data_IF_031711606550
#
_entry.id   IF_031711606550
#
_cell.length_a   1.000
_cell.length_b   1.000
_cell.length_c   1.000
_cell.angle_alpha   90.00
_cell.angle_beta   90.00
_cell.angle_gamma   90.00
#
_symmetry.space_group_name_H-M   'P 1'
#
loop_
_entity.id
_entity.type
_entity.pdbx_description
1 polymer ?
#
# COMPACT_ATOMS: atom_id res chain seq x y z
N UNK A 1 -21.04 -7.09 1.59
CA UNK A 1 -19.74 -7.45 2.29
C UNK A 1 -20.27 -6.99 4.27
N UNK A 2 -19.43 -8.02 4.44
CA UNK A 2 -19.93 -8.04 5.97
C UNK A 2 -19.04 -6.65 6.61
N UNK A 3 -19.81 -6.52 7.87
CA UNK A 3 -19.31 -5.13 8.33
C UNK A 3 -17.99 -5.15 8.69
N UNK A 4 -17.21 -6.43 9.02
CA UNK A 4 -16.00 -6.55 9.51
C UNK A 4 -15.10 -6.75 8.10
N UNK A 5 -15.69 -6.80 6.81
CA UNK A 5 -15.03 -6.52 5.75
C UNK A 5 -14.80 -4.93 5.60
N UNK A 6 -15.77 -4.58 5.88
CA UNK A 6 -15.87 -2.67 5.46
C UNK A 6 -15.20 -2.39 6.50
N UNK A 7 -15.11 -2.45 7.88
CA UNK A 7 -13.78 -1.92 8.27
C UNK A 7 -12.38 -2.79 7.80
N UNK A 8 -12.29 -3.26 7.43
CA UNK A 8 -10.82 -3.90 7.03
C UNK A 8 -10.22 -3.39 5.95
N UNK A 9 -11.26 -3.00 4.82
CA UNK A 9 -11.01 -2.07 3.59
C UNK A 9 -10.75 -0.69 4.32
N UNK A 10 -12.01 -0.12 5.11
CA UNK A 10 -11.97 1.27 5.41
C UNK A 10 -10.41 1.42 6.23
N UNK A 11 -10.24 1.06 7.08
CA UNK A 11 -8.33 1.14 7.54
C UNK A 11 -6.97 1.12 6.68
N UNK A 12 -7.69 -0.11 6.23
CA UNK A 12 -6.53 -0.31 4.68
C UNK A 12 -6.45 0.68 3.91
N UNK A 13 -7.37 0.64 3.21
CA UNK A 13 -7.08 2.01 1.94
C UNK A 13 -7.28 3.02 2.38
N UNK A 14 -7.62 3.19 3.26
CA UNK A 14 -7.97 4.79 4.22
C UNK A 14 -6.41 4.95 4.71
N UNK A 15 -6.22 4.20 5.40
CA UNK A 15 -4.92 4.01 6.06
C UNK A 15 -3.48 4.63 4.63
N UNK A 16 -3.56 3.70 3.93
CA UNK A 16 -2.99 4.14 2.37
C UNK A 16 -2.94 5.08 2.10
N UNK A 17 -4.26 6.13 1.53
CA UNK A 17 -4.44 7.16 1.35
C UNK A 17 -3.83 8.04 2.49
N UNK A 18 -4.03 8.04 3.56
CA UNK A 18 -3.51 9.62 4.54
C UNK A 18 -2.14 9.11 4.86
N UNK A 19 -1.53 7.83 4.78
CA UNK A 19 0.11 7.85 4.44
C UNK A 19 0.18 8.45 3.09
N UNK A 20 0.29 7.87 2.25
CA UNK A 20 0.66 8.64 0.99
C UNK A 20 0.62 9.86 0.55
N UNK A 21 -0.56 10.15 0.13
CA UNK A 21 -0.85 11.32 0.07
C UNK A 21 -1.22 12.65 0.93
N UNK A 22 -0.90 12.17 2.53
CA UNK A 22 -0.86 13.03 3.63
C UNK A 22 0.42 13.46 4.32
N UNK A 23 0.50 12.24 4.73
CA UNK A 23 1.56 12.08 6.29
C UNK A 23 3.33 12.13 5.35
N UNK A 24 2.89 11.52 4.52
CA UNK A 24 4.48 11.42 4.20
C UNK A 24 4.61 12.78 2.96
N UNK A 25 3.70 13.87 2.44
CA UNK A 25 4.12 15.20 1.86
C UNK A 25 4.05 16.03 2.95
N UNK A 26 3.48 15.99 4.48
CA UNK A 26 3.67 16.55 5.43
C UNK A 26 5.04 16.70 5.85
N UNK A 27 5.58 15.49 6.19
CA UNK A 27 6.55 15.08 7.08
C UNK A 27 7.77 16.25 5.89
N UNK A 28 7.88 16.15 4.63
CA UNK A 28 8.93 16.89 3.87
C UNK A 28 8.63 18.28 3.61
N UNK A 29 7.64 18.44 4.13
CA UNK A 29 7.22 19.97 3.90
C UNK A 29 7.61 20.65 5.50
N UNK A 30 7.22 19.69 6.38
CA UNK A 30 7.63 20.57 8.13
C UNK A 30 8.96 20.28 8.54
N UNK A 31 9.78 19.29 8.15
CA UNK A 31 11.25 18.91 8.08
C UNK A 31 12.18 19.59 7.80
N UNK A 32 13.17 20.53 8.13
CA UNK A 32 14.35 20.97 7.22
C UNK A 32 15.53 19.60 7.30
N UNK A 33 15.31 18.49 7.69
CA UNK A 33 16.02 17.71 7.52
C UNK A 33 15.49 16.76 6.77
N UNK A 34 15.56 16.73 5.17
CA UNK A 34 15.15 15.96 4.47
C UNK A 34 15.65 14.34 4.38
N UNK A 35 16.37 14.02 4.64
CA UNK A 35 17.14 12.72 5.60
C UNK A 35 16.48 12.20 6.74
N UNK A 36 15.74 12.71 7.71
CA UNK A 36 14.68 12.36 8.89
C UNK A 36 13.95 12.30 8.36
N UNK A 37 13.38 13.21 7.14
CA UNK A 37 12.29 12.89 6.50
C UNK A 37 11.68 11.93 5.97
N UNK A 38 12.50 11.39 5.30
CA UNK A 38 12.89 10.42 4.04
C UNK A 38 12.61 8.93 5.17
N UNK A 39 13.35 9.11 6.39
CA UNK A 39 13.55 7.59 7.56
C UNK A 39 12.26 7.62 8.18
N UNK A 40 11.34 9.08 8.80
CA UNK A 40 10.11 9.04 9.55
C UNK A 40 9.43 8.72 7.88
N UNK A 41 9.27 8.94 6.67
CA UNK A 41 8.34 8.29 5.74
C UNK A 41 8.63 6.77 5.40
N UNK A 42 9.71 6.56 5.19
CA UNK A 42 9.97 4.90 5.15
C UNK A 42 9.29 4.15 6.19
N UNK A 43 9.32 4.43 8.01
CA UNK A 43 8.77 4.12 8.71
C UNK A 43 7.35 3.95 9.20
N UNK A 44 6.36 4.86 8.61
CA UNK A 44 5.13 5.00 8.32
C UNK A 44 4.72 4.16 6.93
N UNK A 45 4.98 4.00 6.22
CA UNK A 45 5.31 2.93 4.90
C UNK A 45 5.38 1.53 5.36
N UNK A 46 6.08 1.83 5.97
CA UNK A 46 6.63 0.05 6.53
C UNK A 46 5.45 -0.23 8.02
N UNK A 47 5.14 0.59 8.58
CA UNK A 47 4.11 -0.01 9.32
C UNK A 47 2.87 -0.12 8.61
N UNK A 48 2.75 0.56 7.93
CA UNK A 48 1.34 0.85 7.18
C UNK A 48 1.38 -0.75 6.39
N UNK A 49 2.22 -0.96 5.71
CA UNK A 49 2.40 -2.43 4.58
C UNK A 49 1.81 -3.43 5.75
N UNK A 50 2.48 -3.32 6.94
CA UNK A 50 1.87 -4.11 7.73
C UNK A 50 0.86 -4.92 8.72
N UNK A 51 0.38 -3.36 8.79
CA UNK A 51 -1.55 -3.20 8.44
C UNK A 51 -2.22 -3.63 7.18
N UNK A 52 -1.07 -3.54 5.77
CA UNK A 52 -1.88 -4.01 4.98
C UNK A 52 -1.84 -5.61 4.57
N UNK A 53 -1.07 -5.82 4.93
CA UNK A 53 -0.58 -7.77 5.09
C UNK A 53 -1.61 -7.94 5.89
N UNK A 54 -2.06 -7.80 6.91
CA UNK A 54 -2.61 -7.89 7.54
C UNK A 54 -4.56 -8.28 7.68
N UNK A 55 -4.87 -6.57 6.87
CA UNK A 55 -6.34 -6.17 6.75
C UNK A 55 -6.17 -7.31 5.35
N UNK A 56 -5.46 -7.29 4.49
CA UNK A 56 -5.63 -7.50 3.10
C UNK A 56 -5.54 -9.57 3.11
N UNK A 57 -4.72 -10.00 3.85
CA UNK A 57 -4.73 -11.48 4.49
C UNK A 57 -6.04 -11.74 4.53
N UNK A 58 -6.86 -11.22 5.66
CA UNK A 58 -7.62 -11.78 6.62
C UNK A 58 -8.82 -11.91 5.39
N UNK A 59 -8.78 -10.17 4.56
CA UNK A 59 -10.16 -10.37 3.44
C UNK A 59 -9.47 -11.38 2.31
N UNK A 60 -8.65 -11.68 1.71
CA UNK A 60 -8.31 -12.89 1.09
C UNK A 60 -8.64 -14.26 1.52
N UNK A 61 -8.71 -14.35 2.83
CA UNK A 61 -8.51 -15.63 3.44
C UNK A 61 -10.49 -16.08 3.55
N UNK A 62 -11.09 -14.91 3.59
CA UNK A 62 -12.91 -14.91 3.69
C UNK A 62 -13.26 -14.52 3.01
N UNK A 63 -12.88 -14.08 1.38
CA UNK A 63 -12.93 -14.65 0.37
C UNK A 63 -13.27 -15.83 0.32
N UNK A 64 -11.55 -16.52 0.13
CA UNK A 64 -11.38 -17.61 0.12
C UNK A 64 -12.41 -18.83 0.24
N UNK A 65 -12.83 -18.51 1.52
CA UNK A 65 -13.75 -19.53 2.11
C UNK A 65 -14.90 -19.43 2.63
N UNK A 66 -15.84 -18.00 1.75
CA UNK A 66 -16.84 -17.63 1.32
C UNK A 66 -17.01 -18.78 -0.24
N UNK A 67 -16.70 -18.91 -0.68
CA UNK A 67 -16.62 -18.73 -2.42
C UNK A 67 -16.21 -19.77 -2.69
N UNK A 68 -17.16 -20.93 -2.47
CA UNK A 68 -16.68 -22.80 -3.40
C UNK A 68 -17.21 -22.76 -4.74
N UNK A 69 -17.09 -20.99 -5.74
CA UNK A 69 -17.84 -21.11 -6.89
C UNK A 69 -18.58 -20.30 -7.43
N UNK A 70 -18.73 -18.91 -7.24
CA UNK A 70 -19.15 -17.31 -8.12
C UNK A 70 -17.93 -17.04 -8.61
N UNK A 71 -18.66 -16.41 -9.61
CA UNK A 71 -17.78 -15.34 -10.80
C UNK A 71 -17.66 -14.04 -10.25
N UNK A 72 -18.20 -13.15 -10.02
CA UNK A 72 -18.25 -11.82 -8.90
C UNK A 72 -17.04 -12.51 -8.02
N UNK A 73 -16.37 -13.40 -7.30
CA UNK A 73 -15.98 -12.72 -6.60
C UNK A 73 -14.42 -13.53 -6.71
N UNK A 74 -14.25 -14.14 -7.99
CA UNK A 74 -12.78 -14.56 -8.67
C UNK A 74 -11.87 -12.85 -8.69
N UNK A 75 -13.14 -11.82 -8.87
CA UNK A 75 -12.02 -10.64 -9.67
C UNK A 75 -11.37 -9.80 -8.46
N UNK A 76 -12.69 -10.49 -7.17
CA UNK A 76 -11.74 -9.01 -5.83
C UNK A 76 -11.00 -10.12 -5.30
N UNK A 77 -11.32 -11.10 -5.42
CA UNK A 77 -9.57 -12.46 -4.93
C UNK A 77 -8.58 -12.06 -5.94
N UNK A 78 -8.86 -11.87 -7.02
CA UNK A 78 -6.97 -11.64 -7.75
C UNK A 78 -6.81 -10.06 -7.56
N UNK A 79 -7.96 -8.70 -7.45
CA UNK A 79 -7.14 -7.48 -6.75
C UNK A 79 -6.69 -7.64 -5.54
N UNK A 80 -7.73 -8.34 -4.41
CA UNK A 80 -6.77 -8.64 -3.03
C UNK A 80 -4.97 -9.34 -3.43
N UNK A 81 -5.21 -10.64 -3.98
CA UNK A 81 -4.44 -11.16 -4.35
C UNK A 81 -3.08 -9.66 -4.86
N UNK A 82 -3.25 -9.37 -5.84
CA UNK A 82 -2.35 -8.31 -6.48
C UNK A 82 -1.93 -7.35 -5.06
N UNK A 83 -2.77 -6.68 -4.83
CA UNK A 83 -2.35 -5.53 -3.65
C UNK A 83 -1.83 -6.08 -3.13
N UNK A 84 -1.62 -7.54 -2.00
CA UNK A 84 -1.13 -7.99 -0.98
C UNK A 84 0.07 -8.16 -1.92
N UNK A 85 0.39 -8.72 -2.96
CA UNK A 85 1.54 -8.75 -3.66
C UNK A 85 2.52 -7.35 -4.01
N UNK A 86 1.14 -6.30 -4.06
CA UNK A 86 2.42 -5.25 -4.55
C UNK A 86 3.21 -5.08 -2.82
N UNK A 87 2.12 -5.02 -1.96
CA UNK A 87 2.66 -4.66 -0.89
C UNK A 87 4.35 -5.17 -0.17
N UNK A 88 3.79 -6.90 -0.79
CA UNK A 88 4.91 -7.68 -0.25
C UNK A 88 6.29 -7.13 -1.03
N UNK A 89 6.33 -7.15 -2.54
CA UNK A 89 7.09 -6.00 -2.69
C UNK A 89 7.84 -4.72 -2.18
N UNK A 90 6.87 -4.04 -2.08
CA UNK A 90 7.25 -3.16 -1.42
C UNK A 90 8.11 -3.00 0.23
N UNK A 91 7.62 -4.37 0.77
CA UNK A 91 7.90 -3.92 2.04
C UNK A 91 9.31 -5.03 1.99
N UNK A 92 9.55 -6.07 1.49
CA UNK A 92 10.54 -7.08 1.24
C UNK A 92 11.65 -6.87 0.63
N UNK A 93 11.02 -6.45 -1.38
CA UNK A 93 12.26 -5.95 -1.72
C UNK A 93 12.66 -4.91 -2.07
N UNK A 94 11.80 -3.26 -1.99
CA UNK A 94 11.82 -2.13 -2.62
C UNK A 94 12.57 -1.11 -1.37
N UNK A 95 12.09 -1.85 -0.20
CA UNK A 95 12.53 -1.02 0.91
C UNK A 95 13.81 -1.29 1.35
N UNK A 96 14.15 -2.64 1.71
CA UNK A 96 15.30 -3.17 1.79
C UNK A 96 16.08 -2.32 0.72
N UNK A 97 16.29 -2.67 -0.10
CA UNK A 97 17.61 -1.82 -1.21
C UNK A 97 17.31 -0.36 -1.41
N UNK A 98 16.27 0.56 -1.24
CA UNK A 98 16.37 1.31 -0.84
C UNK A 98 17.28 2.23 0.33
N UNK A 99 16.89 1.53 1.67
CA UNK A 99 17.87 1.68 2.63
C UNK A 99 19.25 1.13 2.71
N UNK A 100 19.59 -0.21 1.72
CA UNK A 100 20.64 -0.45 1.34
C UNK A 100 21.85 0.93 0.92
N UNK A 101 21.15 1.57 0.38
CA UNK A 101 21.67 2.23 -0.66
C UNK A 101 21.95 3.57 0.21
N UNK A 102 21.01 4.07 1.04
CA UNK A 102 20.80 5.09 2.12
C UNK A 102 22.14 5.31 3.20
N UNK A 103 22.40 3.16 3.79
CA UNK A 103 23.45 3.27 4.61
C UNK A 103 24.66 3.45 3.74
N UNK A 104 24.93 3.24 2.87
CA UNK A 104 26.08 3.38 2.03
C UNK A 104 26.67 5.02 1.82
N UNK A 105 25.54 5.84 1.98
CA UNK A 105 25.82 7.19 1.63
C UNK A 105 25.28 7.84 0.16
N UNK A 106 24.03 8.59 0.31
CA UNK A 106 24.21 9.31 -1.01
C UNK A 106 24.32 10.51 -1.18
N UNK A 107 25.62 10.82 -2.11
CA UNK A 107 26.10 11.97 -2.10
C UNK A 107 25.07 12.63 -3.39
N UNK A 108 24.66 14.13 -3.89
CA UNK A 108 24.78 14.83 -4.96
C UNK A 108 25.46 14.14 -6.41
N UNK A 109 24.20 13.60 -7.37
CA UNK A 109 25.14 13.21 -8.49
C UNK A 109 25.71 11.60 -8.25
N UNK A 110 25.74 10.95 -7.42
CA UNK A 110 26.45 9.66 -7.63
C UNK A 110 25.49 8.59 -7.90
N UNK A 111 26.06 7.26 -8.18
CA UNK A 111 25.33 6.26 -8.61
C UNK A 111 23.95 5.67 -8.10
N UNK A 112 24.51 5.50 -6.30
CA UNK A 112 23.74 5.86 -5.35
C UNK A 112 22.28 6.50 -5.62
N UNK A 113 22.53 7.93 -5.86
CA UNK A 113 21.20 8.54 -5.87
C UNK A 113 20.50 8.36 -6.79
N UNK A 114 21.01 7.61 -8.41
CA UNK A 114 20.55 7.85 -9.33
C UNK A 114 19.42 6.37 -9.00
N UNK A 115 20.04 5.48 -8.58
CA UNK A 115 19.73 4.59 -8.37
C UNK A 115 18.42 4.31 -7.19
N UNK A 116 18.78 4.80 -6.03
CA UNK A 116 17.64 5.38 -5.21
C UNK A 116 16.43 5.35 -5.87
N UNK A 117 16.51 6.78 -6.91
CA UNK A 117 15.52 7.83 -7.55
C UNK A 117 14.69 6.78 -8.56
N UNK A 118 15.20 5.86 -9.13
CA UNK A 118 14.58 4.71 -9.87
C UNK A 118 13.73 3.83 -8.63
N UNK A 119 14.46 3.10 -7.71
CA UNK A 119 13.87 2.26 -6.91
C UNK A 119 12.55 3.06 -6.27
N UNK A 120 12.72 4.68 -5.60
CA UNK A 120 11.64 5.19 -5.53
C UNK A 120 10.68 5.93 -6.42
N UNK A 121 10.90 6.21 -7.33
CA UNK A 121 9.48 5.93 -9.05
C UNK A 121 9.11 4.52 -9.01
N UNK A 122 9.58 3.98 -9.08
CA UNK A 122 8.94 1.82 -8.98
C UNK A 122 8.07 2.18 -8.13
N UNK A 123 8.34 2.69 -6.73
CA UNK A 123 7.65 2.16 -5.86
C UNK A 123 6.69 3.25 -5.38
N UNK A 124 6.65 4.26 -6.00
CA UNK A 124 5.19 5.29 -6.60
C UNK A 124 4.33 5.06 -7.15
N UNK A 125 4.93 4.30 -8.34
CA UNK A 125 4.34 3.49 -9.15
C UNK A 125 3.77 2.99 -8.82
N UNK A 126 4.02 1.72 -7.85
CA UNK A 126 3.42 0.66 -7.34
C UNK A 126 2.43 0.94 -6.16
N UNK A 127 2.59 1.92 -5.35
CA UNK A 127 1.87 2.78 -4.65
C UNK A 127 0.64 3.35 -4.89
N UNK A 128 0.54 3.61 -5.90
CA UNK A 128 -0.36 4.30 -6.92
C UNK A 128 -1.42 3.53 -7.34
N UNK A 129 -0.94 2.67 -7.94
CA UNK A 129 -1.75 0.91 -8.70
C UNK A 129 -2.21 0.88 -7.61
N UNK A 130 -2.04 0.22 -6.09
CA UNK A 130 -2.37 -0.53 -5.02
C UNK A 130 -3.54 0.40 -4.46
N UNK A 131 -3.32 1.62 -4.58
CA UNK A 131 -4.23 2.83 -3.87
C UNK A 131 -5.54 2.70 -4.75
N UNK A 132 -5.33 3.14 -6.29
CA UNK A 132 -6.28 2.65 -7.16
C UNK A 132 -7.24 1.53 -6.74
N UNK A 133 -6.37 0.17 -6.80
CA UNK A 133 -7.41 -0.63 -6.63
C UNK A 133 -7.99 -0.86 -5.38
N UNK A 134 -7.41 -0.41 -4.08
CA UNK A 134 -7.89 -0.11 -3.18
C UNK A 134 -9.37 0.28 -3.20
N UNK A 135 -9.23 1.76 -3.98
CA UNK A 135 -10.22 2.47 -4.08
C UNK A 135 -11.32 1.85 -4.88
N UNK A 136 -11.08 1.28 -5.63
CA UNK A 136 -12.04 0.28 -6.93
C UNK A 136 -12.70 -0.78 -5.76
N UNK A 137 -11.76 -1.60 -4.74
CA UNK A 137 -12.67 -2.32 -3.99
C UNK A 137 -13.64 -1.86 -3.16
N UNK A 138 -13.48 -0.55 -2.25
CA UNK A 138 -14.41 0.15 -1.43
C UNK A 138 -15.53 0.60 -2.49
N UNK A 139 -15.18 1.33 -3.43
CA UNK A 139 -16.09 1.71 -4.41
C UNK A 139 -17.06 0.53 -5.34
N UNK A 140 -16.89 -0.44 -5.51
CA UNK A 140 -17.66 -1.56 -5.23
C UNK A 140 -18.42 -2.43 -4.49
N UNK A 141 -18.24 -1.61 -3.32
CA UNK A 141 -19.09 -2.28 -2.08
C UNK A 141 -20.08 -1.41 -1.59
N UNK A 142 -20.48 -0.39 -2.25
CA UNK A 142 -21.73 0.42 -1.88
C UNK A 142 -22.35 0.80 -2.72
N UNK A 143 -23.59 -0.46 -3.31
CA UNK A 143 -25.00 -0.36 -3.60
C UNK A 143 -25.60 -1.14 -2.32
N UNK A 144 -26.95 -0.01 -2.27
CA UNK A 144 -28.14 -0.54 -1.62
C UNK A 144 -28.81 -1.38 -2.48
N UNK A 145 -29.25 -2.58 -1.37
CA UNK A 145 -30.02 -3.49 -2.05
C UNK A 145 -31.54 -2.71 -2.36
N UNK A 146 -31.46 -2.63 -3.47
CA UNK A 146 -32.60 -1.57 -4.14
C UNK A 146 -34.04 -2.82 -3.47
N UNK A 147 -34.69 -2.06 -2.97
CA UNK A 147 -35.91 -2.38 -2.01
C UNK A 147 -36.69 -3.28 -3.21
N UNK A 148 -37.45 -4.09 -3.34
CA UNK A 148 -38.45 -4.85 -3.58
C UNK A 148 -39.56 -3.97 -3.65
#
# INVERSE_FOLDING_TARGET
>A
MSAGENVLLTLWVGGLWITGYLVVPALFASLDDRMLAGDLAGSVFSLMSWVGLVCGGVLLLAVVLRERGRSLTAWRLWVLAAMLLIVAIGLFALQPQMQALKAQGIGPGSVQAIEFGRLHGVSSVLFLINSILGLLLVGSGVRPAAKA
#
